data_IF_690417655086
#
_entry.id   IF_690417655086
#
_cell.length_a   1.000
_cell.length_b   1.000
_cell.length_c   1.000
_cell.angle_alpha   90.00
_cell.angle_beta   90.00
_cell.angle_gamma   90.00
#
_symmetry.space_group_name_H-M   'P 1'
#
loop_
_entity.id
_entity.type
_entity.pdbx_description
1 polymer ?
#
# COMPACT_ATOMS: atom_id res chain seq x y z
N UNK A 1 -1.98 11.39 -4.36
CA UNK A 1 -2.02 10.60 -3.68
C UNK A 1 -0.68 11.52 -2.02
N UNK A 2 0.15 12.50 -2.25
CA UNK A 2 0.86 13.09 -2.28
C UNK A 2 0.52 13.71 -0.62
N UNK A 3 -0.88 14.30 -0.71
CA UNK A 3 -1.23 14.46 0.22
C UNK A 3 -1.38 14.04 1.65
N UNK A 4 -2.40 13.10 1.10
CA UNK A 4 -2.56 11.83 2.29
C UNK A 4 -1.54 10.73 2.48
N UNK A 5 -0.25 10.79 1.87
CA UNK A 5 1.13 10.19 2.41
C UNK A 5 1.03 10.72 3.59
N UNK A 6 1.61 12.51 2.87
CA UNK A 6 1.88 13.39 3.97
C UNK A 6 1.76 13.47 5.25
N UNK A 7 0.15 13.41 5.52
CA UNK A 7 -0.42 13.63 6.55
C UNK A 7 -0.04 12.18 7.29
N UNK A 8 -0.86 11.29 7.00
CA UNK A 8 -0.10 10.15 7.90
C UNK A 8 0.86 10.12 8.32
N UNK A 9 2.30 10.12 7.47
CA UNK A 9 3.82 10.33 7.65
C UNK A 9 3.80 10.88 8.84
N UNK A 10 3.20 12.28 8.94
CA UNK A 10 3.42 13.05 10.43
C UNK A 10 2.48 12.53 11.81
N UNK A 11 1.50 12.00 11.30
CA UNK A 11 1.10 11.00 12.40
C UNK A 11 2.00 9.77 13.06
N UNK A 12 2.21 9.00 11.89
CA UNK A 12 3.42 8.06 12.44
C UNK A 12 4.17 8.43 13.06
N UNK A 13 5.14 9.28 12.64
CA UNK A 13 6.21 9.75 13.12
C UNK A 13 5.97 10.72 14.53
N UNK A 14 5.01 11.01 14.88
CA UNK A 14 4.89 11.07 16.25
C UNK A 14 4.36 10.56 17.09
N UNK A 15 3.16 9.38 16.74
CA UNK A 15 2.96 8.08 17.37
C UNK A 15 4.23 7.13 17.89
N UNK A 16 5.25 7.38 17.12
CA UNK A 16 6.27 6.30 16.95
C UNK A 16 7.77 6.88 17.41
N UNK A 17 7.60 8.45 17.90
CA UNK A 17 8.87 9.28 18.18
C UNK A 17 9.77 8.97 17.51
N UNK A 18 9.57 8.87 16.06
CA UNK A 18 10.80 9.11 14.65
C UNK A 18 10.57 10.37 13.79
N UNK A 19 10.65 11.71 13.98
CA UNK A 19 11.00 12.48 13.30
C UNK A 19 11.37 12.34 12.00
N UNK A 20 10.77 12.77 10.67
CA UNK A 20 11.82 12.91 9.32
C UNK A 20 11.93 10.67 9.05
N UNK A 21 11.70 10.11 9.75
CA UNK A 21 11.77 8.43 9.18
C UNK A 21 11.07 8.46 8.02
N UNK A 22 11.23 7.84 7.15
CA UNK A 22 10.92 7.51 5.92
C UNK A 22 9.60 6.29 6.39
N UNK A 23 8.42 6.86 5.84
CA UNK A 23 7.73 5.85 6.05
C UNK A 23 6.97 4.85 4.96
N UNK A 24 7.12 5.44 4.04
CA UNK A 24 5.89 4.52 2.38
C UNK A 24 7.49 4.18 1.82
N UNK A 25 6.95 3.20 1.35
CA UNK A 25 7.76 2.72 -0.47
C UNK A 25 7.58 4.05 -1.34
N UNK A 26 8.58 4.04 -2.11
CA UNK A 26 8.91 5.09 -3.02
C UNK A 26 7.51 4.85 -4.35
N UNK A 27 6.74 6.11 -4.80
CA UNK A 27 5.71 5.75 -6.00
C UNK A 27 4.27 4.95 -5.05
N UNK A 28 3.65 4.56 -5.98
CA UNK A 28 2.32 4.01 -5.71
C UNK A 28 1.51 3.32 -6.92
N UNK A 29 1.17 2.25 -6.95
CA UNK A 29 0.88 1.36 -8.12
C UNK A 29 -0.95 2.39 -8.54
N UNK A 30 -1.01 2.83 -9.09
CA UNK A 30 -2.08 2.92 -9.39
C UNK A 30 -2.76 2.60 -11.05
N UNK A 31 -4.55 2.11 -10.85
CA UNK A 31 -4.88 1.17 -12.20
C UNK A 31 -6.60 1.79 -11.94
N UNK A 32 -7.27 1.68 -13.20
CA UNK A 32 -8.56 1.86 -13.28
C UNK A 32 -8.87 0.71 -13.65
N UNK A 33 -10.10 0.14 -12.98
CA UNK A 33 -10.77 -0.70 -13.20
C UNK A 33 -12.04 -0.85 -14.02
N UNK A 34 -11.74 -1.02 -15.33
CA UNK A 34 -12.88 -1.37 -16.23
C UNK A 34 -13.96 -2.23 -16.44
N UNK A 35 -13.83 -3.08 -15.79
CA UNK A 35 -14.50 -4.59 -15.67
C UNK A 35 -14.79 -5.37 -14.51
N UNK A 36 -16.05 -6.20 -14.36
CA UNK A 36 -15.88 -7.19 -13.52
C UNK A 36 -14.66 -8.03 -13.24
N UNK A 37 -14.18 -8.54 -14.04
CA UNK A 37 -12.84 -9.14 -14.34
C UNK A 37 -11.81 -8.85 -13.54
N UNK A 38 -11.55 -7.55 -13.64
CA UNK A 38 -10.19 -6.84 -13.40
C UNK A 38 -10.86 -6.71 -11.84
N UNK A 39 -11.90 -6.03 -11.45
CA UNK A 39 -12.44 -5.86 -10.18
C UNK A 39 -12.29 -7.24 -9.07
N UNK A 40 -12.68 -8.42 -9.92
CA UNK A 40 -12.45 -9.71 -8.64
C UNK A 40 -11.10 -9.83 -8.59
N UNK A 41 -9.97 -9.57 -9.92
CA UNK A 41 -8.64 -10.23 -9.58
C UNK A 41 -7.86 -9.15 -8.99
N UNK A 42 -8.46 -8.08 -8.71
CA UNK A 42 -7.79 -6.47 -7.29
C UNK A 42 -8.52 -7.23 -6.17
N UNK A 43 -9.80 -7.57 -6.33
CA UNK A 43 -9.95 -8.07 -4.91
C UNK A 43 -9.69 -9.35 -4.20
N UNK A 44 -9.43 -10.36 -4.67
CA UNK A 44 -8.96 -10.99 -4.87
C UNK A 44 -7.33 -11.14 -4.48
N UNK A 45 -6.31 -10.59 -4.67
CA UNK A 45 -5.40 -10.12 -4.58
C UNK A 45 -5.04 -9.31 -3.46
N UNK A 46 -5.75 -8.41 -2.99
CA UNK A 46 -6.08 -7.99 -1.48
C UNK A 46 -6.60 -8.52 -0.52
N UNK A 47 -7.56 -9.44 -0.70
CA UNK A 47 -7.42 -10.57 0.17
C UNK A 47 -5.93 -11.73 0.26
N UNK A 48 -5.88 -11.83 -0.53
CA UNK A 48 -4.86 -13.28 -0.45
C UNK A 48 -3.17 -12.56 -0.36
N UNK A 49 -3.06 -11.18 -0.23
CA UNK A 49 -1.43 -10.69 -0.23
C UNK A 49 -1.18 -11.13 1.26
N UNK A 50 -2.13 -10.91 2.15
CA UNK A 50 -1.62 -11.36 3.93
C UNK A 50 -1.07 -12.80 3.95
N UNK A 51 -1.79 -13.37 3.25
CA UNK A 51 -1.76 -14.93 3.48
C UNK A 51 -0.42 -15.46 2.53
N UNK A 52 -0.43 -14.65 1.10
CA UNK A 52 0.72 -15.04 0.43
C UNK A 52 1.98 -14.57 0.60
N UNK A 53 1.67 -13.72 1.41
CA UNK A 53 2.76 -12.64 1.78
C UNK A 53 4.06 -13.36 2.34
N UNK A 54 4.59 -14.51 3.19
CA UNK A 54 5.76 -15.16 3.18
C UNK A 54 6.26 -15.99 2.17
N UNK A 55 5.48 -16.50 1.16
CA UNK A 55 5.63 -17.23 0.03
C UNK A 55 5.92 -16.08 -1.57
N UNK A 56 5.49 -14.79 -1.13
CA UNK A 56 5.67 -13.94 -2.41
C UNK A 56 6.93 -14.12 -2.51
N UNK A 57 7.83 -14.05 -3.57
CA UNK A 57 9.24 -13.75 -4.02
C UNK A 57 8.87 -12.94 -5.17
N UNK A 58 9.86 -11.64 -4.89
CA UNK A 58 10.33 -10.60 -5.62
C UNK A 58 11.11 -10.97 -6.75
N UNK A 59 10.35 -11.30 -8.13
CA UNK A 59 11.29 -11.75 -8.98
C UNK A 59 11.96 -10.67 -9.75
#
# INVERSE_FOLDING_TARGET
>A
MAGFKSVVTKQINIIRETPGRKVWQANYYDHIIRNNEEYQRIADYIEMNPICWQSDSLR
#
